data_IF_346329087991
#
_entry.id   IF_346329087991
#
_cell.length_a   1.000
_cell.length_b   1.000
_cell.length_c   1.000
_cell.angle_alpha   90.00
_cell.angle_beta   90.00
_cell.angle_gamma   90.00
#
_symmetry.space_group_name_H-M   'P 1'
#
loop_
_entity.id
_entity.type
_entity.pdbx_description
1 polymer ?
#
# COMPACT_ATOMS: atom_id res chain seq x y z
N UNK A 1 15.46 24.11 -38.60
CA UNK A 1 16.29 24.13 -39.11
C UNK A 1 16.94 23.36 -37.92
N UNK A 2 18.04 21.97 -38.10
CA UNK A 2 18.62 21.42 -37.67
C UNK A 2 17.85 20.58 -36.02
N UNK A 3 17.60 19.33 -36.25
CA UNK A 3 18.11 18.02 -36.28
C UNK A 3 19.05 17.44 -35.41
N UNK A 4 19.07 16.99 -34.51
CA UNK A 4 20.09 16.08 -33.57
C UNK A 4 19.28 14.57 -33.47
N UNK A 5 19.68 13.57 -34.13
CA UNK A 5 18.98 12.03 -33.84
C UNK A 5 19.76 11.71 -33.23
N UNK A 6 19.67 10.70 -32.37
CA UNK A 6 20.38 9.03 -32.47
C UNK A 6 21.08 8.93 -30.98
N UNK A 7 20.18 8.58 -30.05
CA UNK A 7 20.36 7.17 -29.50
C UNK A 7 19.44 5.77 -29.43
N UNK A 8 19.80 5.12 -30.28
CA UNK A 8 18.94 3.99 -30.35
C UNK A 8 19.72 2.93 -29.17
N UNK A 9 18.36 2.82 -28.04
CA UNK A 9 18.68 1.82 -27.39
C UNK A 9 18.92 0.55 -28.19
N UNK A 10 19.38 -0.02 -28.45
CA UNK A 10 19.41 -1.54 -28.70
C UNK A 10 18.65 -2.44 -27.31
N UNK A 11 17.84 -2.76 -27.56
CA UNK A 11 16.62 -3.30 -26.87
C UNK A 11 17.17 -5.36 -27.54
N UNK A 12 17.98 -5.81 -26.88
CA UNK A 12 18.76 -6.89 -27.02
C UNK A 12 17.49 -7.72 -27.80
N UNK A 13 17.30 -8.26 -29.16
CA UNK A 13 16.27 -9.46 -29.65
C UNK A 13 15.75 -10.26 -29.04
N UNK A 14 16.99 -10.60 -28.24
CA UNK A 14 16.26 -11.96 -27.51
C UNK A 14 15.41 -11.94 -26.17
N UNK A 15 15.47 -10.41 -25.44
CA UNK A 15 14.29 -10.19 -24.66
C UNK A 15 12.56 -10.16 -25.36
N UNK A 16 12.81 -9.70 -26.38
CA UNK A 16 11.45 -9.69 -27.44
C UNK A 16 11.03 -11.13 -27.98
N UNK A 17 11.99 -11.78 -28.39
CA UNK A 17 12.26 -13.69 -28.87
C UNK A 17 11.19 -14.10 -27.62
N UNK A 18 11.98 -13.86 -26.30
CA UNK A 18 11.32 -14.48 -24.98
C UNK A 18 9.99 -13.88 -25.15
N UNK A 19 9.70 -12.62 -24.74
CA UNK A 19 8.37 -12.16 -25.06
C UNK A 19 7.20 -13.02 -26.07
N UNK A 20 7.84 -12.96 -27.06
CA UNK A 20 7.04 -13.58 -28.45
C UNK A 20 6.84 -14.87 -27.69
N UNK A 21 7.76 -16.18 -27.55
CA UNK A 21 7.64 -16.84 -26.90
C UNK A 21 6.52 -17.38 -26.05
N UNK A 22 6.40 -16.44 -24.84
CA UNK A 22 5.16 -15.98 -23.83
C UNK A 22 4.04 -15.72 -24.46
N UNK A 23 3.60 -15.47 -25.66
CA UNK A 23 2.56 -14.87 -26.32
C UNK A 23 2.09 -16.55 -27.05
N UNK A 24 3.01 -17.46 -26.77
CA UNK A 24 2.28 -18.79 -27.34
C UNK A 24 1.91 -19.44 -26.50
N UNK A 25 1.85 -19.28 -25.62
CA UNK A 25 1.18 -19.37 -24.00
C UNK A 25 -0.01 -19.40 -23.77
N UNK A 26 -0.81 -18.53 -24.82
CA UNK A 26 -2.44 -18.40 -24.90
C UNK A 26 -3.60 -19.42 -25.46
N UNK A 27 -3.48 -20.44 -25.98
CA UNK A 27 -4.18 -21.40 -26.39
C UNK A 27 -5.27 -21.54 -25.29
N UNK A 28 -5.13 -22.07 -24.34
CA UNK A 28 -5.93 -22.59 -23.05
C UNK A 28 -6.71 -21.81 -21.91
N UNK A 29 -5.91 -20.45 -21.76
CA UNK A 29 -6.67 -19.84 -20.76
C UNK A 29 -7.67 -18.42 -21.66
N UNK A 30 -7.59 -18.18 -22.55
CA UNK A 30 -8.45 -17.70 -23.33
C UNK A 30 -9.70 -17.74 -24.17
N UNK A 31 -10.28 -19.09 -23.74
CA UNK A 31 -11.55 -19.79 -24.64
C UNK A 31 -12.21 -19.74 -23.69
N UNK A 32 -12.20 -19.12 -22.22
CA UNK A 32 -13.39 -18.90 -21.66
C UNK A 32 -14.28 -17.57 -21.78
N UNK A 33 -13.83 -16.48 -22.13
CA UNK A 33 -14.59 -15.16 -22.04
C UNK A 33 -14.94 -14.57 -23.23
N UNK A 34 -14.97 -15.40 -24.47
CA UNK A 34 -15.48 -14.83 -26.14
C UNK A 34 -16.61 -15.31 -26.17
N UNK A 35 -17.83 -15.52 -25.57
CA UNK A 35 -18.97 -15.82 -26.26
C UNK A 35 -20.24 -14.16 -25.44
N UNK A 36 -20.16 -13.12 -25.42
CA UNK A 36 -21.64 -12.37 -25.34
C UNK A 36 -21.11 -10.65 -26.20
N UNK A 37 -22.08 -11.09 -27.28
CA UNK A 37 -21.54 -9.66 -28.29
C UNK A 37 -23.17 -8.62 -27.82
N UNK A 38 -22.87 -7.31 -27.72
CA UNK A 38 -23.61 -6.13 -27.91
C UNK A 38 -24.26 -5.86 -26.73
N UNK A 39 -24.03 -5.22 -25.86
CA UNK A 39 -25.02 -4.01 -25.11
C UNK A 39 -23.94 -2.85 -24.54
N UNK A 40 -23.43 -2.20 -25.78
CA UNK A 40 -22.48 -0.80 -25.18
C UNK A 40 -22.67 0.36 -24.86
N UNK A 41 -24.45 0.16 -24.17
CA UNK A 41 -24.65 1.20 -23.54
C UNK A 41 -25.52 1.02 -21.79
N UNK A 42 -25.70 -0.30 -21.82
CA UNK A 42 -26.63 -0.96 -21.00
C UNK A 42 -25.35 -1.04 -19.36
N UNK A 43 -24.51 -1.25 -20.20
CA UNK A 43 -23.19 -1.56 -19.27
C UNK A 43 -23.02 -0.18 -18.00
N UNK A 44 -22.40 0.78 -19.01
CA UNK A 44 -22.11 2.34 -18.22
C UNK A 44 -23.23 2.63 -17.61
N UNK A 45 -24.49 2.70 -18.02
CA UNK A 45 -25.53 2.87 -16.98
C UNK A 45 -25.63 2.20 -15.92
N UNK A 46 -25.16 0.71 -15.75
CA UNK A 46 -25.02 0.00 -14.73
C UNK A 46 -24.04 0.27 -13.92
N UNK A 47 -22.84 0.55 -14.57
CA UNK A 47 -21.70 0.72 -13.38
C UNK A 47 -21.89 2.42 -12.80
N UNK A 48 -22.44 3.45 -13.68
CA UNK A 48 -22.95 4.47 -12.89
C UNK A 48 -23.76 4.41 -11.96
N UNK A 49 -24.88 3.71 -12.19
CA UNK A 49 -25.70 3.44 -11.07
C UNK A 49 -25.23 3.08 -10.15
N UNK A 50 -24.89 1.88 -10.14
CA UNK A 50 -23.39 1.31 -9.12
C UNK A 50 -23.08 2.18 -8.55
N UNK A 51 -21.87 2.68 -8.74
CA UNK A 51 -20.81 3.44 -8.28
C UNK A 51 -21.74 5.06 -7.42
N UNK A 52 -22.91 5.32 -7.83
CA UNK A 52 -23.58 6.10 -7.31
C UNK A 52 -24.47 5.93 -5.98
N UNK A 53 -24.76 4.48 -6.01
CA UNK A 53 -25.86 4.07 -4.92
C UNK A 53 -24.74 3.54 -4.11
N UNK A 54 -23.07 2.89 -4.20
CA UNK A 54 -22.30 3.14 -2.96
C UNK A 54 -21.89 4.32 -2.53
N UNK A 55 -21.85 5.93 -3.13
CA UNK A 55 -21.49 6.39 -2.58
C UNK A 55 -22.35 7.02 -1.97
N UNK A 56 -23.52 7.01 -2.09
CA UNK A 56 -24.80 7.50 -1.05
C UNK A 56 -25.42 6.52 0.29
N UNK A 57 -24.84 5.38 -0.01
CA UNK A 57 -24.66 4.65 1.09
C UNK A 57 -23.90 4.69 2.19
N UNK A 58 -22.68 4.73 1.58
CA UNK A 58 -21.20 5.34 2.29
C UNK A 58 -21.64 6.92 2.90
N UNK A 59 -21.72 7.75 2.41
CA UNK A 59 -22.18 9.26 2.86
C UNK A 59 -23.15 8.83 3.79
N UNK A 60 -24.36 8.13 3.83
CA UNK A 60 -25.38 8.19 4.88
C UNK A 60 -25.11 7.71 6.19
N UNK A 61 -24.16 6.19 6.10
CA UNK A 61 -23.15 5.07 6.98
C UNK A 61 -22.56 6.29 7.87
N UNK A 62 -21.88 7.45 7.40
CA UNK A 62 -20.70 8.36 8.35
C UNK A 62 -21.51 9.30 8.50
N UNK A 63 -22.97 9.80 8.11
CA UNK A 63 -23.58 10.98 8.93
C UNK A 63 -24.18 10.21 10.17
N UNK A 64 -24.46 9.27 10.40
CA UNK A 64 -25.12 8.65 11.22
C UNK A 64 -24.69 8.23 12.69
N UNK A 65 -23.45 7.59 12.15
CA UNK A 65 -22.58 7.08 13.27
C UNK A 65 -21.92 8.11 13.75
N UNK A 66 -21.57 9.69 13.77
CA UNK A 66 -20.53 10.54 14.07
C UNK A 66 -21.59 11.40 14.70
N UNK A 67 -23.14 11.52 14.55
CA UNK A 67 -23.83 12.62 15.04
C UNK A 67 -24.22 12.55 16.61
N UNK A 68 -24.54 11.06 17.26
CA UNK A 68 -25.26 10.97 18.27
C UNK A 68 -23.99 10.78 19.83
N UNK A 69 -22.67 10.72 19.87
CA UNK A 69 -21.55 10.05 20.43
C UNK A 69 -20.83 11.76 20.53
N UNK A 70 -20.34 12.25 19.75
CA UNK A 70 -19.83 13.25 19.50
C UNK A 70 -20.46 14.35 20.08
N UNK A 71 -22.05 14.92 20.10
CA UNK A 71 -22.35 15.85 20.27
C UNK A 71 -22.10 16.11 21.75
N UNK A 72 -22.53 15.35 22.70
CA UNK A 72 -22.01 15.32 24.33
C UNK A 72 -20.71 15.62 24.79
N UNK A 73 -19.92 14.58 24.29
CA UNK A 73 -18.57 15.39 24.43
C UNK A 73 -17.95 16.48 24.32
N UNK A 74 -18.65 17.31 22.86
CA UNK A 74 -17.91 18.37 22.17
C UNK A 74 -18.43 19.17 23.08
N UNK A 75 -19.94 19.34 23.57
CA UNK A 75 -20.14 20.30 24.62
C UNK A 75 -19.62 20.24 25.84
N UNK A 76 -19.19 18.85 26.62
CA UNK A 76 -18.43 19.09 27.58
C UNK A 76 -17.57 19.61 27.52
N UNK A 77 -17.05 19.61 26.89
CA UNK A 77 -15.18 20.15 26.45
C UNK A 77 -15.10 21.63 26.08
N UNK A 78 -16.08 22.21 25.14
CA UNK A 78 -16.34 23.46 24.70
C UNK A 78 -16.26 24.43 26.18
N UNK A 79 -17.22 23.84 27.02
CA UNK A 79 -17.09 24.68 28.72
C UNK A 79 -15.57 24.27 29.00
N UNK A 80 -15.06 23.14 29.19
CA UNK A 80 -13.77 23.00 29.52
C UNK A 80 -12.88 24.40 29.40
N UNK A 81 -12.75 24.35 27.88
CA UNK A 81 -11.64 25.49 26.94
C UNK A 81 -11.92 26.59 27.26
N UNK A 82 -13.03 27.12 27.86
CA UNK A 82 -13.67 28.52 28.11
C UNK A 82 -12.67 28.44 29.71
N UNK A 83 -12.23 28.03 30.34
CA UNK A 83 -11.18 28.33 31.46
C UNK A 83 -9.81 28.38 31.34
N UNK A 84 -9.23 29.52 31.41
CA UNK A 84 -7.51 29.83 31.12
C UNK A 84 -6.97 28.80 31.86
N UNK A 85 -5.76 28.02 31.08
CA UNK A 85 -5.02 27.61 31.46
C UNK A 85 -3.46 27.99 32.20
N UNK A 86 -3.61 29.29 32.51
CA UNK A 86 -3.07 29.99 33.36
C UNK A 86 -2.57 29.31 34.65
N UNK A 87 -3.02 28.75 35.30
CA UNK A 87 -3.29 27.74 36.59
C UNK A 87 -2.89 26.49 36.50
N UNK A 88 -3.95 25.83 35.38
CA UNK A 88 -3.40 24.38 35.16
C UNK A 88 -2.37 23.91 35.45
N UNK A 89 -2.07 22.97 35.83
CA UNK A 89 -1.28 22.32 35.91
C UNK A 89 -0.89 20.84 35.01
N UNK A 90 0.77 20.66 34.59
CA UNK A 90 0.64 19.85 33.35
C UNK A 90 0.05 18.72 33.42
N UNK A 91 -0.45 18.20 34.15
CA UNK A 91 -1.23 16.74 33.96
C UNK A 91 -2.60 17.23 33.34
N UNK A 92 -3.11 18.02 34.03
CA UNK A 92 -4.46 18.73 33.20
C UNK A 92 -4.53 18.94 32.05
N UNK A 93 -3.25 19.58 32.00
CA UNK A 93 -3.10 20.17 30.44
C UNK A 93 -2.82 18.87 29.26
N UNK A 94 -2.27 18.21 29.43
CA UNK A 94 -1.95 16.67 28.80
C UNK A 94 -3.24 16.28 28.83
N UNK A 95 -4.16 16.33 29.92
CA UNK A 95 -5.25 15.31 29.54
C UNK A 95 -6.34 16.40 28.64
N UNK A 96 -6.49 17.55 28.95
CA UNK A 96 -7.41 18.49 28.20
C UNK A 96 -6.55 18.06 27.04
N UNK A 97 -5.60 18.47 26.38
CA UNK A 97 -5.52 17.66 24.82
C UNK A 97 -4.96 16.03 24.44
N UNK A 98 -5.50 15.27 25.31
CA UNK A 98 -5.15 13.98 25.24
C UNK A 98 -6.81 13.52 24.97
N UNK A 99 -8.03 14.04 25.55
CA UNK A 99 -8.88 14.36 25.08
C UNK A 99 -9.63 14.55 23.74
N UNK A 100 -9.33 15.95 23.74
CA UNK A 100 -9.26 16.80 22.22
C UNK A 100 -8.85 15.87 20.84
N UNK A 101 -7.93 15.22 21.04
CA UNK A 101 -7.58 14.34 20.14
C UNK A 101 -8.19 12.79 20.34
N UNK A 102 -8.70 12.24 21.01
CA UNK A 102 -9.36 11.10 21.24
C UNK A 102 -11.07 11.48 20.62
N UNK A 103 -11.17 12.89 20.98
CA UNK A 103 -12.43 13.47 20.12
C UNK A 103 -12.54 13.77 18.86
N UNK A 104 -11.19 14.01 18.35
CA UNK A 104 -10.81 14.56 16.85
C UNK A 104 -11.72 15.99 16.79
N UNK A 105 -11.20 16.51 18.35
CA UNK A 105 -12.35 17.88 18.07
C UNK A 105 -10.80 18.86 18.19
N UNK A 106 -10.89 19.35 16.56
CA UNK A 106 -9.81 20.08 16.27
C UNK A 106 -9.75 21.76 17.03
N UNK A 107 -10.88 22.21 17.05
CA UNK A 107 -11.23 23.44 17.41
C UNK A 107 -10.72 23.61 18.96
N UNK A 108 -10.73 22.50 19.55
CA UNK A 108 -10.36 22.51 20.63
C UNK A 108 -8.91 22.21 20.83
N UNK A 109 -8.12 21.79 20.21
CA UNK A 109 -6.57 21.45 20.07
C UNK A 109 -6.33 23.15 19.37
N UNK A 110 -6.82 23.84 18.85
CA UNK A 110 -6.57 24.99 18.27
C UNK A 110 -6.93 26.14 19.23
N UNK A 111 -7.28 26.29 20.07
CA UNK A 111 -8.01 26.80 21.35
C UNK A 111 -6.75 26.51 22.30
N UNK A 112 -6.60 25.46 23.24
CA UNK A 112 -5.62 25.35 23.93
C UNK A 112 -3.91 25.07 23.31
N UNK A 113 -3.89 25.16 21.98
CA UNK A 113 -2.65 25.58 21.46
C UNK A 113 -2.35 26.93 21.39
N UNK A 114 -3.15 27.98 21.52
CA UNK A 114 -3.34 29.51 21.04
C UNK A 114 -3.00 29.89 22.64
N UNK A 115 -3.64 29.30 24.20
CA UNK A 115 -3.51 30.02 25.32
C UNK A 115 -2.29 29.06 25.32
N UNK A 116 -1.98 27.73 24.96
CA UNK A 116 -0.39 27.65 25.37
C UNK A 116 0.97 28.71 25.07
N UNK A 117 1.01 29.10 23.72
CA UNK A 117 1.11 30.07 23.13
C UNK A 117 1.64 31.52 23.94
N UNK A 118 0.20 31.58 24.69
CA UNK A 118 -0.11 33.17 25.03
C UNK A 118 0.34 32.65 26.57
N UNK A 119 0.42 31.53 27.37
CA UNK A 119 0.92 31.40 28.54
C UNK A 119 2.82 31.00 28.66
N UNK A 120 2.99 30.62 27.08
CA UNK A 120 4.40 29.50 27.40
C UNK A 120 4.22 28.65 28.22
N UNK A 121 3.26 27.87 27.73
CA UNK A 121 2.74 26.33 28.35
C UNK A 121 3.35 25.64 27.26
N UNK A 122 3.92 24.43 27.65
CA UNK A 122 3.88 23.62 26.67
C UNK A 122 3.50 22.05 27.55
N UNK A 123 2.81 21.38 26.28
CA UNK A 123 2.21 19.89 27.12
C UNK A 123 3.77 18.62 26.74
N UNK A 124 3.47 17.45 26.91
CA UNK A 124 4.48 16.79 27.06
C UNK A 124 4.60 16.78 25.65
N UNK A 125 6.00 15.85 25.38
CA UNK A 125 6.41 15.45 23.98
C UNK A 125 5.82 14.47 23.46
N UNK A 126 4.91 13.71 24.12
CA UNK A 126 4.35 12.90 23.64
C UNK A 126 2.87 13.43 23.26
N UNK A 127 2.13 14.41 24.02
CA UNK A 127 0.99 14.66 23.28
C UNK A 127 0.94 16.12 22.62
N UNK A 128 2.23 16.75 22.26
CA UNK A 128 2.09 17.67 21.40
C UNK A 128 2.73 16.85 20.04
N UNK A 129 3.61 16.01 20.19
CA UNK A 129 3.16 15.44 18.76
C UNK A 129 2.51 14.46 18.06
N UNK A 130 1.14 14.24 19.00
CA UNK A 130 -0.05 13.80 18.71
C UNK A 130 -0.88 14.97 18.18
N UNK A 131 -0.86 16.12 18.86
CA UNK A 131 -1.51 17.24 18.04
C UNK A 131 -1.18 17.91 16.89
N UNK A 132 0.13 17.69 16.76
CA UNK A 132 0.73 17.91 15.65
C UNK A 132 0.78 17.01 14.69
N UNK A 133 0.34 15.25 14.44
CA UNK A 133 0.01 14.64 13.75
C UNK A 133 -1.64 15.20 13.34
N UNK A 134 -2.19 15.24 14.32
CA UNK A 134 -3.42 15.95 14.27
C UNK A 134 -3.83 16.64 12.88
N UNK A 135 -3.37 17.75 14.05
CA UNK A 135 -3.22 19.26 12.88
C UNK A 135 -2.60 19.06 11.61
N UNK A 136 -1.48 18.11 10.92
CA UNK A 136 -0.67 17.99 10.07
C UNK A 136 -1.87 16.70 8.65
N UNK A 137 -2.33 15.52 9.53
CA UNK A 137 -3.51 15.56 8.56
C UNK A 137 -4.90 16.03 8.28
N UNK A 138 -5.03 16.97 9.35
CA UNK A 138 -6.10 18.06 8.80
C UNK A 138 -6.03 19.13 8.10
N UNK A 139 -4.56 19.36 7.44
CA UNK A 139 -4.07 20.49 6.69
C UNK A 139 -4.22 21.85 7.45
N UNK A 140 -3.79 21.92 9.07
CA UNK A 140 -3.38 23.14 9.85
C UNK A 140 -2.12 23.63 10.05
N UNK A 141 -1.68 23.89 8.36
CA UNK A 141 -0.52 23.95 8.66
C UNK A 141 0.30 25.53 9.84
N UNK A 142 -0.73 26.46 9.89
CA UNK A 142 -0.34 27.90 10.56
C UNK A 142 -0.28 27.06 12.22
N UNK A 143 -0.93 26.35 12.37
CA UNK A 143 -1.28 25.54 13.90
C UNK A 143 0.24 24.87 14.29
N UNK A 144 0.82 24.33 13.45
CA UNK A 144 1.86 23.66 13.22
C UNK A 144 3.20 24.92 13.32
N UNK A 145 3.20 25.46 12.60
CA UNK A 145 4.30 26.90 12.52
C UNK A 145 4.14 27.76 14.28
N UNK A 146 2.85 27.65 14.71
CA UNK A 146 2.69 28.46 15.96
C UNK A 146 2.99 27.59 17.39
N UNK A 147 3.53 26.19 17.11
CA UNK A 147 3.38 25.10 17.61
C UNK A 147 5.24 25.40 17.78
N UNK A 148 5.51 25.37 16.97
CA UNK A 148 7.32 25.04 16.71
C UNK A 148 8.03 26.56 17.00
N UNK A 149 6.69 27.72 16.87
CA UNK A 149 7.42 29.09 17.52
C UNK A 149 7.39 29.05 18.81
N UNK A 150 6.25 28.52 19.77
CA UNK A 150 6.16 28.22 21.07
C UNK A 150 7.40 27.07 21.48
N UNK A 151 7.93 26.42 21.03
CA UNK A 151 8.88 25.49 20.87
C UNK A 151 9.75 25.86 20.92
N UNK A 152 10.45 26.59 20.22
CA UNK A 152 11.79 27.97 19.90
C UNK A 152 12.02 28.31 21.29
N UNK A 153 10.67 29.17 21.82
CA UNK A 153 11.00 29.85 22.82
C UNK A 153 11.53 28.99 24.60
N UNK A 154 9.87 28.17 24.13
CA UNK A 154 10.47 27.69 25.81
C UNK A 154 11.42 25.99 25.12
N UNK A 155 11.55 25.44 24.77
CA UNK A 155 12.55 24.29 24.40
C UNK A 155 12.96 24.17 22.72
N UNK A 156 14.05 25.23 22.76
CA UNK A 156 14.80 25.32 21.17
C UNK A 156 15.42 23.98 20.79
N UNK A 157 15.75 23.07 22.31
CA UNK A 157 16.61 21.98 22.01
C UNK A 157 15.56 20.72 20.94
N UNK A 158 13.86 20.74 21.44
CA UNK A 158 13.42 19.63 20.56
C UNK A 158 12.75 19.92 19.40
N UNK A 159 12.73 21.19 19.13
CA UNK A 159 12.68 21.61 17.92
C UNK A 159 13.61 21.42 16.78
N UNK A 160 14.64 21.81 17.12
CA UNK A 160 16.27 21.20 16.44
C UNK A 160 16.14 19.90 16.02
N UNK A 161 16.09 18.80 17.20
CA UNK A 161 16.09 17.61 16.86
C UNK A 161 14.91 16.75 16.05
N UNK A 162 13.81 17.42 15.84
CA UNK A 162 12.70 17.28 15.52
C UNK A 162 12.29 18.37 13.98
N UNK A 163 13.63 18.60 13.38
CA UNK A 163 13.95 19.36 12.21
C UNK A 163 13.07 20.62 12.14
N UNK A 164 12.37 21.37 13.05
CA UNK A 164 11.66 22.22 13.12
C UNK A 164 10.11 21.47 12.89
N UNK A 165 9.79 20.79 12.72
CA UNK A 165 8.91 19.86 12.64
C UNK A 165 8.21 20.00 11.38
N UNK A 166 8.93 20.20 10.13
CA UNK A 166 9.15 20.55 8.77
C UNK A 166 8.11 19.06 8.32
N UNK A 167 8.57 17.96 8.90
CA UNK A 167 7.58 16.57 7.92
C UNK A 167 5.83 16.70 8.29
N UNK A 168 5.60 17.57 9.48
CA UNK A 168 4.42 17.89 10.07
C UNK A 168 3.94 18.94 8.64
N UNK A 169 4.70 20.02 8.74
CA UNK A 169 4.23 20.81 7.32
C UNK A 169 4.15 20.14 6.01
N UNK A 170 5.26 19.22 5.89
CA UNK A 170 5.09 18.61 4.81
C UNK A 170 3.19 17.89 4.10
N UNK A 171 3.56 17.18 5.50
CA UNK A 171 2.01 16.30 5.25
C UNK A 171 0.97 17.59 5.32
N UNK A 172 0.66 18.88 6.21
CA UNK A 172 -0.37 19.57 5.93
C UNK A 172 -0.38 20.28 4.29
N UNK A 173 0.51 20.16 4.25
CA UNK A 173 0.86 20.78 2.15
C UNK A 173 0.45 19.69 1.51
N UNK A 174 0.67 18.82 1.53
CA UNK A 174 -0.12 17.65 0.89
C UNK A 174 -1.25 17.41 1.06
N UNK A 175 -2.06 17.51 1.98
CA UNK A 175 -3.24 17.67 2.76
C UNK A 175 -4.19 18.83 2.12
N UNK A 176 -3.85 20.02 1.84
CA UNK A 176 -4.23 20.76 1.31
C UNK A 176 -4.12 21.08 -0.39
N UNK A 177 -3.52 19.96 -0.99
CA UNK A 177 -3.02 19.81 -2.25
C UNK A 177 -1.77 20.41 -3.21
N UNK A 178 -0.85 20.79 -2.20
CA UNK A 178 0.59 21.36 -2.64
C UNK A 178 1.31 20.20 -2.43
N UNK A 179 0.99 18.90 -3.23
CA UNK A 179 1.83 17.96 -3.45
C UNK A 179 3.45 18.30 -3.65
N UNK A 180 3.82 18.97 -4.84
CA UNK A 180 5.51 19.27 -5.10
C UNK A 180 6.07 20.01 -3.49
N UNK A 181 5.56 20.83 -3.09
CA UNK A 181 5.91 21.68 -1.96
C UNK A 181 6.32 20.37 -0.99
N UNK A 182 5.09 19.61 -0.38
CA UNK A 182 5.24 18.39 0.27
C UNK A 182 6.18 17.78 0.32
N UNK A 183 6.37 17.26 -1.31
CA UNK A 183 7.70 16.28 -1.51
C UNK A 183 8.68 17.22 -1.45
N UNK A 184 9.37 18.24 -1.93
CA UNK A 184 10.40 19.06 -1.47
C UNK A 184 10.88 19.23 0.11
N UNK A 185 9.97 19.48 1.08
CA UNK A 185 10.27 18.86 2.39
C UNK A 185 10.51 17.84 3.11
N UNK A 186 9.27 16.94 2.31
CA UNK A 186 10.00 15.74 2.91
C UNK A 186 11.41 15.13 2.54
N UNK A 187 11.62 15.23 1.81
CA UNK A 187 13.30 15.03 0.34
C UNK A 187 14.43 15.66 1.17
N UNK A 188 14.01 17.35 1.88
CA UNK A 188 14.83 17.94 2.50
C UNK A 188 15.33 17.25 3.79
N UNK A 189 13.88 17.12 4.84
CA UNK A 189 14.09 16.75 5.77
C UNK A 189 14.67 14.88 6.04
N UNK A 190 14.33 14.12 5.14
CA UNK A 190 15.09 13.09 4.75
C UNK A 190 16.36 12.74 4.54
N UNK A 191 16.96 13.52 3.96
CA UNK A 191 18.34 14.06 3.91
C UNK A 191 18.92 14.13 5.42
N UNK A 192 18.58 15.41 5.59
CA UNK A 192 19.22 16.43 7.05
C UNK A 192 18.52 15.22 8.09
N UNK A 193 18.08 14.61 8.26
CA UNK A 193 17.73 13.74 9.62
C UNK A 193 17.25 12.72 9.37
N UNK A 194 18.04 11.62 8.98
CA UNK A 194 17.90 10.27 9.20
C UNK A 194 17.29 9.45 10.35
N UNK A 195 17.28 10.58 11.69
CA UNK A 195 16.12 9.50 12.62
C UNK A 195 15.01 9.80 12.10
N UNK A 196 14.69 10.68 11.26
CA UNK A 196 13.09 11.02 10.89
C UNK A 196 12.47 10.37 10.08
N UNK A 197 13.48 9.92 9.05
CA UNK A 197 13.52 8.31 7.59
C UNK A 197 11.77 8.11 8.16
N UNK A 198 12.28 7.32 9.64
CA UNK A 198 11.50 6.41 9.95
C UNK A 198 9.57 6.82 9.93
N UNK A 199 9.27 8.35 10.58
CA UNK A 199 8.21 8.93 10.76
C UNK A 199 8.17 9.50 9.08
N UNK A 200 8.93 9.72 8.24
CA UNK A 200 8.32 9.97 7.05
C UNK A 200 8.05 8.69 6.51
N UNK A 201 8.50 7.90 6.20
CA UNK A 201 8.09 6.29 5.46
C UNK A 201 6.65 6.24 6.17
N UNK A 202 6.62 6.23 7.51
CA UNK A 202 4.74 6.04 7.95
C UNK A 202 4.29 6.83 7.29
N UNK A 203 3.99 8.22 7.24
CA UNK A 203 3.57 9.39 6.49
C UNK A 203 3.14 9.16 4.89
N UNK A 204 4.28 8.88 4.59
CA UNK A 204 4.02 8.05 2.78
C UNK A 204 3.39 7.48 2.79
N UNK A 205 3.59 5.87 3.53
CA UNK A 205 3.39 4.80 3.70
C UNK A 205 1.25 5.36 3.56
N UNK A 206 0.73 6.31 4.40
CA UNK A 206 -0.40 6.49 4.54
C UNK A 206 -0.98 7.49 3.34
N UNK A 207 -0.15 8.05 2.80
CA UNK A 207 -0.31 9.65 1.62
C UNK A 207 -0.52 8.60 -0.04
N UNK A 208 0.48 7.98 0.15
CA UNK A 208 0.26 6.59 -1.44
C UNK A 208 -0.96 6.26 -1.32
N UNK A 209 -1.11 5.28 0.00
CA UNK A 209 -2.79 4.29 -0.26
C UNK A 209 -3.83 5.48 -0.45
N UNK A 210 -3.81 7.07 0.15
CA UNK A 210 -4.30 7.78 -0.50
C UNK A 210 -5.05 7.93 -2.05
N UNK A 211 -3.65 8.60 -2.53
CA UNK A 211 -3.02 8.92 -3.67
C UNK A 211 -3.43 7.84 -4.87
N UNK A 212 -3.22 6.42 -4.45
CA UNK A 212 -3.79 5.73 -5.58
C UNK A 212 -5.32 5.21 -5.42
N UNK A 213 -5.98 5.40 -3.61
CA UNK A 213 -7.16 5.21 -4.27
C UNK A 213 -8.03 6.54 -4.69
N UNK A 214 -7.13 7.91 -4.98
CA UNK A 214 -8.21 8.57 -5.44
C UNK A 214 -7.80 9.42 -7.07
N UNK A 215 -7.24 7.97 -7.65
CA UNK A 215 -6.70 7.82 -8.96
C UNK A 215 -5.81 9.38 -9.65
N UNK A 216 -5.04 10.18 -8.03
CA UNK A 216 -4.01 11.21 -8.92
C UNK A 216 -2.86 10.75 -9.53
N UNK A 217 -3.26 10.17 -10.28
CA UNK A 217 -1.94 10.39 -12.11
C UNK A 217 -1.02 10.97 -11.86
N UNK A 218 -0.98 12.01 -11.66
CA UNK A 218 -0.11 13.26 -11.30
C UNK A 218 0.70 13.66 -10.28
N UNK A 219 -0.12 12.88 -9.16
CA UNK A 219 0.34 12.98 -7.95
C UNK A 219 1.04 11.45 -7.95
N UNK A 220 0.81 10.36 -8.64
CA UNK A 220 1.61 8.96 -8.51
C UNK A 220 3.07 9.46 -9.42
N UNK A 221 3.07 10.03 -10.23
CA UNK A 221 3.94 10.43 -11.12
C UNK A 221 5.20 11.48 -10.14
N UNK A 222 4.71 12.45 -9.40
CA UNK A 222 5.44 12.93 -8.05
C UNK A 222 5.78 11.99 -7.36
N UNK A 223 4.80 11.21 -6.86
CA UNK A 223 5.29 10.08 -5.65
C UNK A 223 7.18 8.82 -6.58
N UNK A 224 6.70 8.92 -7.37
CA UNK A 224 7.67 8.04 -8.21
C UNK A 224 8.66 8.41 -8.61
N UNK A 225 8.83 9.35 -8.90
CA UNK A 225 10.27 10.77 -9.17
C UNK A 225 10.52 10.65 -7.35
N UNK A 226 9.86 11.38 -6.78
CA UNK A 226 10.32 11.35 -5.03
C UNK A 226 11.09 9.98 -4.79
N UNK A 227 10.14 8.91 -5.31
CA UNK A 227 10.55 7.27 -4.85
C UNK A 227 12.13 7.03 -5.47
N UNK A 228 12.15 7.37 -6.22
CA UNK A 228 13.28 7.18 -7.32
C UNK A 228 14.28 7.77 -7.14
N UNK A 229 14.75 9.17 -6.29
CA UNK A 229 15.47 9.93 -5.89
C UNK A 229 15.86 9.30 -4.62
N UNK A 230 14.78 8.65 -3.72
CA UNK A 230 15.22 7.68 -2.15
C UNK A 230 16.23 6.64 -2.56
N UNK A 231 15.30 5.81 -3.63
CA UNK A 231 16.47 4.82 -3.89
C UNK A 231 18.00 5.15 -4.54
N UNK A 232 18.00 5.97 -5.42
CA UNK A 232 19.46 6.81 -5.81
C UNK A 232 20.28 6.91 -5.08
N UNK A 233 19.81 7.69 -4.13
CA UNK A 233 20.89 8.41 -2.92
C UNK A 233 20.61 7.77 -1.89
N UNK A 234 19.40 7.01 -1.15
CA UNK A 234 19.84 6.65 -0.03
C UNK A 234 19.61 4.63 0.05
N UNK A 235 19.47 3.94 -1.58
CA UNK A 235 19.46 2.78 -1.56
C UNK A 235 18.21 2.53 -0.42
N UNK A 236 17.16 3.15 -0.42
CA UNK A 236 15.94 2.67 0.55
C UNK A 236 14.83 2.62 -0.42
N UNK A 237 14.15 1.57 -0.85
CA UNK A 237 12.86 0.86 -1.82
C UNK A 237 11.70 1.01 -0.51
N UNK A 238 11.71 1.34 0.34
CA UNK A 238 10.27 1.19 1.60
C UNK A 238 9.18 2.29 0.53
N UNK A 239 9.85 3.36 0.16
CA UNK A 239 8.03 4.29 -0.52
C UNK A 239 7.66 3.64 -1.74
N UNK A 240 9.12 3.20 -2.53
CA UNK A 240 8.67 2.37 -4.05
C UNK A 240 8.11 1.26 -4.09
N UNK A 241 8.07 0.40 -2.77
CA UNK A 241 7.41 -0.37 -2.37
C UNK A 241 6.03 -0.71 -1.64
N UNK A 242 6.13 0.38 -0.96
CA UNK A 242 4.63 1.20 -0.70
C UNK A 242 3.85 1.71 -1.94
N UNK A 243 4.68 2.08 -2.49
CA UNK A 243 3.73 2.08 -4.18
C UNK A 243 3.14 0.95 -5.08
N UNK A 244 4.24 0.23 -5.25
CA UNK A 244 4.04 -1.29 -5.91
C UNK A 244 2.98 -1.77 -4.91
N UNK A 245 2.62 -2.00 -3.96
CA UNK A 245 1.88 -2.69 -2.92
C UNK A 245 0.58 -1.81 -3.15
N UNK A 246 0.50 -0.94 -3.05
CA UNK A 246 -1.15 0.13 -3.49
C UNK A 246 -1.37 -0.10 -5.37
N UNK A 247 -0.32 0.01 -5.57
CA UNK A 247 -0.66 -0.30 -7.68
C UNK A 247 -0.94 -1.55 -7.65
N UNK A 248 -0.78 -2.85 -7.55
CA UNK A 248 -0.89 -3.64 -7.77
C UNK A 248 -2.45 -4.48 -7.09
N UNK A 249 -2.63 -3.96 -5.99
CA UNK A 249 -4.46 -3.96 -5.44
C UNK A 249 -4.62 -2.89 -6.02
N UNK A 250 -4.74 -1.89 -6.96
CA UNK A 250 -5.69 -0.77 -7.49
C UNK A 250 -6.92 -1.82 -8.30
N UNK A 251 -7.99 -1.55 -8.35
CA UNK A 251 -9.22 -1.97 -9.50
C UNK A 251 -8.49 -1.60 -11.19
N UNK A 252 -7.84 -0.50 -11.42
CA UNK A 252 -7.27 -0.24 -12.39
C UNK A 252 -6.01 -0.68 -13.11
N UNK A 253 -6.14 -1.17 -14.46
CA UNK A 253 -5.37 -2.07 -14.95
C UNK A 253 -3.75 -0.75 -14.98
N UNK A 254 -3.72 0.24 -15.37
CA UNK A 254 -2.72 1.03 -15.70
C UNK A 254 -2.05 1.07 -14.36
N UNK A 255 -2.55 1.38 -13.16
CA UNK A 255 -1.83 0.93 -11.91
C UNK A 255 -0.84 -0.31 -11.87
N UNK A 256 -1.52 -1.25 -11.88
CA UNK A 256 -1.11 -2.63 -12.16
C UNK A 256 0.15 -2.98 -13.38
N UNK A 257 0.06 -1.82 -14.82
CA UNK A 257 0.87 -1.49 -15.19
C UNK A 257 2.23 -1.50 -14.76
N UNK A 258 2.49 0.20 -14.53
CA UNK A 258 3.00 0.74 -13.31
C UNK A 258 3.82 -0.25 -12.43
N UNK A 259 3.31 -0.59 -11.57
CA UNK A 259 3.75 -1.87 -10.80
C UNK A 259 4.68 -2.49 -11.19
N UNK A 260 4.46 -3.10 -12.41
CA UNK A 260 5.26 -4.31 -13.43
C UNK A 260 6.42 -4.04 -13.68
N UNK A 261 6.15 -2.82 -13.83
CA UNK A 261 6.90 -1.75 -15.19
C UNK A 261 8.17 -1.52 -13.97
N UNK A 262 8.20 -0.73 -12.85
CA UNK A 262 8.90 -0.65 -11.92
C UNK A 262 9.93 -1.59 -11.26
N UNK A 263 9.22 -3.01 -11.03
CA UNK A 263 9.63 -3.82 -10.84
C UNK A 263 10.90 -4.62 -11.64
N UNK A 264 10.44 -4.87 -12.73
CA UNK A 264 11.38 -4.57 -14.30
C UNK A 264 12.85 -3.84 -14.06
N UNK A 265 12.43 -2.19 -13.63
CA UNK A 265 13.19 -1.22 -13.75
C UNK A 265 14.42 -1.27 -12.54
N UNK A 266 13.95 -1.61 -11.11
CA UNK A 266 14.45 -1.51 -10.26
C UNK A 266 14.83 -2.84 -9.66
N UNK A 267 15.95 -3.55 -9.35
CA UNK A 267 16.22 -5.43 -9.01
C UNK A 267 16.21 -5.58 -7.79
N UNK A 268 16.30 -4.16 -6.89
CA UNK A 268 16.40 -4.37 -5.42
C UNK A 268 14.59 -4.04 -5.01
N UNK A 269 13.73 -3.80 -5.74
CA UNK A 269 12.77 -3.67 -5.30
C UNK A 269 12.26 -5.33 -4.92
N UNK A 270 12.38 -6.50 -5.79
CA UNK A 270 12.25 -7.44 -5.75
C UNK A 270 12.31 -8.06 -4.23
N UNK A 271 13.45 -7.59 -3.79
CA UNK A 271 14.24 -8.21 -2.22
C UNK A 271 12.81 -7.90 -1.23
N UNK A 272 12.04 -6.53 -1.57
CA UNK A 272 11.59 -5.75 -0.92
C UNK A 272 9.80 -6.33 -0.53
N UNK A 273 9.41 -7.17 -2.08
CA UNK A 273 7.93 -7.54 -2.45
C UNK A 273 8.09 -9.01 -2.19
N UNK A 274 9.47 -9.82 -2.05
CA UNK A 274 8.98 -10.95 -1.17
C UNK A 274 7.98 -11.24 -0.37
N UNK A 275 8.06 -10.06 1.19
CA UNK A 275 7.74 -9.92 2.08
C UNK A 275 6.23 -9.49 1.96
N UNK A 276 6.10 -8.68 0.79
CA UNK A 276 4.42 -8.27 0.84
C UNK A 276 3.76 -9.29 -0.09
N UNK A 277 3.87 -10.56 -0.88
CA UNK A 277 3.50 -11.26 -1.87
C UNK A 277 2.11 -11.95 -1.06
N UNK A 278 2.61 -12.36 0.27
CA UNK A 278 1.82 -13.12 1.00
C UNK A 278 0.50 -12.40 1.57
N UNK A 279 0.59 -10.78 1.54
CA UNK A 279 -0.48 -10.32 1.71
C UNK A 279 -1.60 -9.77 0.55
N UNK A 280 -0.61 -9.45 -0.24
CA UNK A 280 -1.26 -9.38 -2.10
C UNK A 280 -2.41 -10.50 -2.05
N UNK A 281 -1.87 -11.48 -2.10
CA UNK A 281 -2.24 -12.80 -2.82
C UNK A 281 -3.58 -13.00 -1.86
N UNK A 282 -3.64 -12.63 -0.14
CA UNK A 282 -4.53 -13.16 0.48
C UNK A 282 -5.83 -12.08 0.39
N UNK A 283 -5.09 -10.70 0.15
CA UNK A 283 -5.68 -9.61 -0.11
C UNK A 283 -7.20 -9.68 -1.14
N UNK A 284 -6.13 -9.98 -2.01
CA UNK A 284 -6.78 -10.23 -3.79
C UNK A 284 -7.78 -11.43 -3.55
N UNK A 285 -7.19 -12.78 -3.06
CA UNK A 285 -8.78 -13.87 -2.64
C UNK A 285 -9.59 -13.56 -1.66
N UNK A 286 -9.29 -12.58 -0.93
CA UNK A 286 -10.38 -12.07 -0.38
C UNK A 286 -11.44 -11.60 -0.95
N UNK A 287 -11.04 -11.12 -1.97
CA UNK A 287 -11.97 -10.13 -3.00
C UNK A 287 -12.38 -10.70 -4.57
N UNK A 288 -11.98 -12.29 -4.41
CA UNK A 288 -12.59 -12.68 -5.78
C UNK A 288 -11.58 -12.31 -6.51
N UNK A 289 -10.31 -11.36 -6.41
CA UNK A 289 -9.50 -10.72 -7.83
C UNK A 289 -8.24 -11.83 -7.99
N UNK A 290 -8.71 -12.88 -8.94
CA UNK A 290 -7.71 -14.09 -9.20
C UNK A 290 -6.86 -13.77 -9.69
N UNK A 291 -7.56 -13.16 -10.94
CA UNK A 291 -6.37 -12.12 -11.99
C UNK A 291 -5.63 -11.51 -11.69
N UNK A 292 -5.37 -10.77 -10.25
CA UNK A 292 -4.14 -10.09 -9.68
C UNK A 292 -3.25 -11.00 -8.97
N UNK A 293 -3.67 -12.41 -8.54
CA UNK A 293 -2.47 -13.49 -8.51
C UNK A 293 -2.11 -14.14 -9.38
N UNK A 294 -2.65 -13.94 -10.52
CA UNK A 294 -2.26 -14.91 -11.82
C UNK A 294 -1.19 -13.78 -12.85
N UNK A 295 -1.33 -12.03 -12.49
CA UNK A 295 -0.37 -11.68 -12.70
C UNK A 295 0.89 -11.59 -11.85
N UNK A 296 0.58 -11.55 -10.21
CA UNK A 296 1.63 -11.70 -9.60
C UNK A 296 2.56 -12.62 -9.96
N UNK A 297 1.90 -13.94 -10.11
CA UNK A 297 2.67 -15.22 -10.17
C UNK A 297 3.33 -15.22 -11.80
N UNK A 298 3.11 -14.59 -12.72
CA UNK A 298 3.85 -14.31 -13.70
C UNK A 298 5.14 -13.69 -13.78
N UNK A 299 4.65 -12.38 -13.01
CA UNK A 299 5.62 -11.58 -12.93
C UNK A 299 7.22 -12.38 -11.74
N UNK A 300 6.35 -12.78 -10.91
CA UNK A 300 7.49 -13.94 -9.98
C UNK A 300 8.09 -15.39 -10.85
N UNK A 301 7.57 -15.61 -11.52
CA UNK A 301 8.07 -16.56 -12.68
C UNK A 301 9.73 -16.11 -13.52
N UNK A 302 9.04 -14.50 -13.76
CA UNK A 302 10.26 -13.74 -14.81
C UNK A 302 11.56 -13.68 -13.82
N UNK A 303 11.20 -13.26 -12.07
CA UNK A 303 12.60 -13.62 -11.63
C UNK A 303 12.77 -14.76 -10.67
N UNK A 304 12.24 -15.70 -11.67
CA UNK A 304 12.79 -17.45 -10.97
C UNK A 304 12.36 -17.62 -9.38
N UNK A 305 11.48 -16.91 -8.36
CA UNK A 305 11.15 -16.72 -7.38
C UNK A 305 10.30 -18.03 -7.01
N UNK A 306 10.55 -19.31 -7.23
CA UNK A 306 10.43 -20.55 -7.02
C UNK A 306 9.55 -20.72 -5.83
N UNK A 307 10.12 -20.54 -4.65
CA UNK A 307 9.74 -20.55 -3.35
C UNK A 307 8.39 -19.61 -2.72
N UNK A 308 8.44 -18.29 -3.81
CA UNK A 308 7.04 -17.45 -3.62
C UNK A 308 5.99 -17.79 -4.11
N UNK A 309 6.48 -18.40 -5.08
CA UNK A 309 5.21 -19.30 -6.20
C UNK A 309 4.76 -20.39 -5.65
N UNK A 310 5.69 -21.01 -4.73
CA UNK A 310 5.14 -22.47 -4.15
C UNK A 310 3.76 -21.55 -3.13
N UNK A 311 3.98 -20.92 -2.19
CA UNK A 311 3.42 -19.75 -0.99
C UNK A 311 2.42 -19.68 -1.82
N UNK A 312 2.32 -18.97 -3.21
CA UNK A 312 1.04 -18.57 -4.14
C UNK A 312 0.01 -18.91 -4.49
N UNK A 313 0.38 -20.93 -5.19
CA UNK A 313 0.18 -21.62 -5.43
C UNK A 313 -0.74 -22.35 -4.45
N UNK A 314 0.01 -22.80 -2.50
CA UNK A 314 -1.03 -23.21 -2.16
C UNK A 314 -1.91 -22.56 -1.40
N UNK A 315 -1.81 -20.88 -1.08
CA UNK A 315 -2.81 -20.25 -1.27
C UNK A 315 -4.02 -20.45 -2.11
N UNK A 316 -4.09 -20.12 -3.51
CA UNK A 316 -4.77 -20.27 -4.43
C UNK A 316 -5.49 -21.86 -4.27
N UNK A 317 -5.09 -22.79 -4.20
CA UNK A 317 -5.18 -23.99 -4.19
C UNK A 317 -6.44 -24.40 -2.74
N UNK A 318 -5.90 -23.66 -1.88
CA UNK A 318 -6.85 -23.15 -0.34
C UNK A 318 -7.79 -22.35 -0.83
N UNK A 319 -7.60 -21.49 -2.12
CA UNK A 319 -8.94 -20.53 -1.87
C UNK A 319 -10.28 -21.19 -2.95
N UNK A 320 -9.73 -22.19 -3.78
CA UNK A 320 -9.92 -23.24 -5.02
C UNK A 320 -11.35 -23.96 -4.38
N UNK A 321 -10.37 -24.85 -2.81
CA UNK A 321 -10.99 -25.89 -2.27
C UNK A 321 -12.56 -25.23 -1.52
N UNK A 322 -12.76 -24.22 -0.99
CA UNK A 322 -13.17 -23.37 -0.44
C UNK A 322 -14.60 -22.89 -0.95
N UNK A 323 -14.13 -22.72 -2.63
CA UNK A 323 -15.39 -22.03 -3.53
C UNK A 323 -15.63 -23.69 -3.80
N UNK A 324 -14.97 -25.07 -4.07
CA UNK A 324 -15.54 -26.05 -4.42
C UNK A 324 -14.89 -26.25 -5.49
N UNK A 325 -13.73 -25.61 -6.05
CA UNK A 325 -13.61 -25.43 -7.51
C UNK A 325 -12.60 -26.64 -7.61
N UNK A 326 -12.84 -27.95 -7.82
CA UNK A 326 -11.82 -28.78 -7.50
C UNK A 326 -10.86 -28.95 -8.95
N UNK A 327 -11.86 -28.66 -10.32
CA UNK A 327 -10.97 -28.57 -11.51
C UNK A 327 -9.64 -27.53 -11.71
N UNK A 328 -9.76 -27.07 -10.92
CA UNK A 328 -8.78 -25.60 -10.57
C UNK A 328 -7.74 -25.76 -10.42
N UNK A 329 -7.77 -26.70 -8.45
CA UNK A 329 -7.15 -27.16 -8.25
C UNK A 329 -6.00 -28.25 -8.91
N UNK A 330 -6.96 -29.19 -9.37
CA UNK A 330 -6.44 -30.09 -10.63
C UNK A 330 -5.35 -29.53 -11.52
N UNK A 331 -5.92 -28.54 -12.34
CA UNK A 331 -5.03 -27.78 -13.32
C UNK A 331 -3.92 -27.43 -12.77
N UNK A 332 -3.99 -26.58 -11.37
CA UNK A 332 -2.75 -25.89 -10.89
C UNK A 332 -1.73 -26.97 -10.09
N UNK A 333 -2.07 -28.66 -9.66
CA UNK A 333 -1.17 -29.13 -9.59
C UNK A 333 -0.40 -29.71 -10.76
N UNK A 334 -1.10 -30.35 -11.61
CA UNK A 334 -0.49 -30.61 -13.30
C UNK A 334 0.51 -29.41 -13.85
N UNK A 335 -0.01 -28.38 -13.36
CA UNK A 335 1.10 -27.26 -14.02
C UNK A 335 2.06 -27.39 -13.11
N UNK A 336 2.50 -27.23 -11.73
CA UNK A 336 3.32 -26.91 -10.69
C UNK A 336 4.18 -27.89 -11.15
N UNK A 337 3.98 -29.32 -10.98
CA UNK A 337 4.30 -30.96 -11.45
C UNK A 337 5.16 -30.19 -12.89
N UNK A 338 4.89 -30.09 -14.04
CA UNK A 338 5.06 -29.72 -15.20
C UNK A 338 6.89 -28.46 -14.97
N UNK A 339 6.18 -27.38 -13.92
CA UNK A 339 7.18 -26.49 -13.99
C UNK A 339 8.10 -26.93 -13.21
N UNK A 340 8.31 -27.93 -12.18
CA UNK A 340 9.27 -28.48 -11.25
C UNK A 340 8.74 -27.61 -10.13
N UNK A 341 8.04 -27.00 -9.35
CA UNK A 341 7.83 -26.15 -8.61
C UNK A 341 6.99 -27.43 -7.50
N UNK A 342 7.77 -27.36 -6.56
CA UNK A 342 7.36 -28.21 -5.11
C UNK A 342 6.39 -27.21 -4.30
N UNK A 343 4.99 -27.42 -4.32
CA UNK A 343 4.29 -27.30 -3.39
C UNK A 343 3.71 -28.42 -1.91
N UNK A 344 4.69 -27.54 -1.22
CA UNK A 344 5.31 -28.04 0.66
C UNK A 344 3.86 -28.06 0.86
N UNK A 345 2.93 -29.31 1.54
CA UNK A 345 1.87 -29.00 2.33
C UNK A 345 0.88 -30.07 1.72
N UNK A 346 0.82 -30.07 0.23
CA UNK A 346 0.01 -30.76 -0.85
C UNK A 346 -0.09 -32.69 -0.19
N UNK A 347 1.20 -32.93 -0.29
CA UNK A 347 1.30 -33.94 0.10
C UNK A 347 1.07 -34.93 1.34
N UNK A 348 0.52 -33.93 2.68
CA UNK A 348 -0.39 -34.50 3.47
C UNK A 348 -1.07 -34.48 3.98
N UNK A 349 -2.30 -33.83 3.08
CA UNK A 349 -3.65 -34.01 2.88
C UNK A 349 -4.38 -34.77 1.75
N UNK A 350 -3.67 -36.09 2.26
CA UNK A 350 -4.81 -37.34 1.59
C UNK A 350 -5.93 -37.74 1.39
N UNK A 351 -6.53 -36.28 2.17
CA UNK A 351 -8.23 -36.20 1.79
C UNK A 351 -8.40 -35.45 -0.27
N UNK A 352 -7.17 -34.30 0.11
CA UNK A 352 -7.54 -33.47 -1.13
C UNK A 352 -6.73 -34.10 -2.15
N UNK A 353 -5.69 -35.15 -2.02
CA UNK A 353 -5.26 -36.54 -3.00
C UNK A 353 -6.22 -37.53 -3.87
N UNK A 354 -7.35 -37.96 -3.06
CA UNK A 354 -8.08 -38.63 -2.60
C UNK A 354 -9.77 -37.89 -3.94
N UNK A 355 -9.49 -37.01 -3.06
CA UNK A 355 -10.78 -35.59 -4.14
C UNK A 355 -10.20 -35.52 -5.50
N UNK A 356 -8.55 -35.04 -5.75
CA UNK A 356 -8.50 -34.96 -6.97
C UNK A 356 -7.90 -36.49 -7.90
N UNK A 357 -7.93 -37.27 -7.50
CA UNK A 357 -7.89 -38.67 -7.74
C UNK A 357 -8.74 -39.81 -9.25
N UNK A 358 -9.02 -39.49 -10.07
CA UNK A 358 -8.85 -40.15 -10.87
C UNK A 358 -7.60 -40.50 -11.96
N UNK A 359 -6.96 -39.15 -12.33
CA UNK A 359 -5.75 -39.39 -13.17
C UNK A 359 -4.79 -38.35 -13.09
N UNK A 360 -4.72 -37.97 -11.90
CA UNK A 360 -3.62 -36.98 -11.26
C UNK A 360 -2.49 -37.95 -10.63
N UNK A 361 -2.59 -39.35 -10.04
CA UNK A 361 -1.94 -40.74 -9.27
C UNK A 361 -0.86 -41.07 -10.35
N UNK A 362 -1.27 -41.55 -11.18
CA UNK A 362 -0.32 -41.77 -12.41
C UNK A 362 0.76 -40.89 -12.95
N UNK A 363 0.14 -39.58 -13.05
CA UNK A 363 2.19 -38.53 -13.71
C UNK A 363 2.75 -38.17 -12.31
N UNK A 364 2.06 -38.77 -11.01
CA UNK A 364 2.90 -38.26 -9.32
C UNK A 364 3.86 -39.61 -9.55
N UNK A 365 3.04 -41.09 -9.77
CA UNK A 365 3.82 -42.23 -10.08
C UNK A 365 5.15 -42.69 -10.42
N UNK A 366 4.88 -41.95 -11.85
CA UNK A 366 5.97 -41.63 -12.98
C UNK A 366 7.76 -40.51 -13.12
N UNK A 367 7.13 -39.71 -11.84
CA UNK A 367 8.45 -38.74 -11.63
C UNK A 367 9.19 -39.46 -10.13
N UNK A 368 8.36 -39.95 -9.62
CA UNK A 368 8.55 -40.69 -8.18
C UNK A 368 9.70 -41.99 -8.55
N UNK A 369 9.36 -43.35 -9.43
CA UNK A 369 10.41 -43.72 -10.22
C UNK A 369 11.47 -43.05 -11.14
N UNK A 370 11.52 -41.98 -11.33
CA UNK A 370 12.84 -41.73 -12.31
C UNK A 370 13.81 -40.67 -11.22
N UNK A 371 13.75 -41.01 -10.09
CA UNK A 371 14.76 -40.37 -9.97
C UNK A 371 15.60 -41.25 -8.73
N UNK A 372 15.75 -42.37 -8.33
CA UNK A 372 16.80 -43.34 -7.71
C UNK A 372 17.72 -43.82 -8.89
N UNK A 373 18.80 -43.64 -9.62
CA UNK A 373 20.00 -44.26 -9.75
C UNK A 373 20.21 -45.25 -8.54
N UNK A 374 19.87 -46.50 -8.49
CA UNK A 374 20.69 -46.98 -7.60
C UNK A 374 21.68 -47.74 -8.00
N UNK A 375 22.86 -46.69 -7.56
CA UNK A 375 24.21 -47.40 -7.79
C UNK A 375 25.04 -46.75 -6.86
N UNK A 376 24.87 -47.32 -5.44
CA UNK A 376 25.78 -47.62 -4.64
C UNK A 376 25.83 -48.73 -3.53
N UNK A 377 26.30 -49.71 -3.84
CA UNK A 377 26.65 -50.82 -3.16
C UNK A 377 28.15 -50.60 -2.26
N UNK A 378 28.27 -50.94 -1.54
CA UNK A 378 29.25 -50.81 -0.10
C UNK A 378 30.05 -49.71 0.08
#
# INVERSE_FOLDING_TARGET
MALYFGKTINACPAALIKLLSFYKFQPHFHLFFLHQSTTEGALDEFTSKLIQRNTSKWKKKQILAHNNDTNLKHNFMKIRISEDIENLDMNTLNELFENAIECDDVTAIIGLTKQCTHYNKIPSLKVLLSALSVCARLGHRDIIVDISNLCERVRPELLKENSFFEHYIAEALWMNGDITKSLSIFEKVYRENAYLRRKIRTIMKYLIKNCIRNHSQATLVNLLQFSEKLVNEYNDYFTLGCIWQACILSEWFADQQIAIDYLLKYQGLCNVIINKVPFVVKMSLKQHRTEIVYRLMEVLLQYEMKSEISQVLLVLIDYFIKEGQFRQCREIIVWSIEHDIQIVGISGNHKLMNMLAKDVQDKIKVKVTKQTPSDYHF
#
